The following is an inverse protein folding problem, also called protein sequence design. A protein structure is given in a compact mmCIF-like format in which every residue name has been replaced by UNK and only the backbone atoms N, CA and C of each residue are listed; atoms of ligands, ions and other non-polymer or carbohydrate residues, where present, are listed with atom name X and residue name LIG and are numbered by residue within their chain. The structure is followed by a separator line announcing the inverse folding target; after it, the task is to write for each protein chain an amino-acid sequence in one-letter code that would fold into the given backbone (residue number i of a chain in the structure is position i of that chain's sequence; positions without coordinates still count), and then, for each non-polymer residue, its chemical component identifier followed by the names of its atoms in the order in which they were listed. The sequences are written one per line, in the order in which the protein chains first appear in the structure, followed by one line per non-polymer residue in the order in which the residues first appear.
data_IF_616696565846
#
_entry.id   IF_616696565846
#
_cell.length_a   1.000
_cell.length_b   1.000
_cell.length_c   1.000
_cell.angle_alpha   90.00
_cell.angle_beta   90.00
_cell.angle_gamma   90.00
#
_symmetry.space_group_name_H-M   'P 1'
#
loop_
_entity.id
_entity.type
_entity.pdbx_description
1 polymer ?
#
# COMPACT_ATOMS: atom_id res chain seq x y z
N UNK A 1 3.82 -15.47 3.82
CA UNK A 1 4.05 -14.61 4.62
C UNK A 1 3.17 -13.09 4.51
N UNK A 2 2.75 -12.39 5.58
CA UNK A 2 2.46 -11.33 5.23
C UNK A 2 3.34 -9.69 5.53
N UNK A 3 2.69 -9.09 4.76
CA UNK A 3 3.98 -7.70 4.42
C UNK A 3 3.17 -6.44 4.92
N UNK A 4 3.57 -5.34 5.85
CA UNK A 4 2.86 -4.46 6.16
C UNK A 4 3.26 -3.18 5.64
N UNK A 5 2.29 -2.98 4.10
CA UNK A 5 2.74 -1.52 3.70
C UNK A 5 2.46 -0.40 4.48
N UNK A 6 3.51 0.81 4.87
CA UNK A 6 2.69 2.28 5.46
C UNK A 6 3.43 3.36 4.32
N UNK A 7 2.07 3.81 4.12
CA UNK A 7 2.35 4.86 3.38
C UNK A 7 2.06 6.38 3.67
N UNK A 8 3.15 7.05 4.08
CA UNK A 8 2.54 8.61 4.67
C UNK A 8 2.61 9.39 3.34
N UNK A 9 1.60 10.55 3.52
CA UNK A 9 1.67 11.45 2.38
C UNK A 9 3.03 12.43 2.38
N UNK A 10 3.34 12.55 1.15
CA UNK A 10 4.63 13.61 0.58
C UNK A 10 3.84 14.46 0.67
N UNK A 11 4.97 16.22 0.42
CA UNK A 11 4.41 17.33 0.05
C UNK A 11 3.75 16.84 -1.27
N UNK A 12 3.80 16.43 -2.41
CA UNK A 12 3.39 16.00 -3.79
C UNK A 12 2.45 15.46 -2.91
N UNK A 13 1.57 14.67 -2.55
CA UNK A 13 0.25 13.95 -2.46
C UNK A 13 -0.73 15.01 -3.23
N UNK A 14 -1.30 14.29 -4.40
CA UNK A 14 -2.62 14.33 -4.99
C UNK A 14 -4.15 14.37 -4.29
N UNK A 15 -4.98 14.75 -4.67
CA UNK A 15 -5.95 14.02 -4.04
C UNK A 15 -6.84 12.97 -5.07
N UNK A 16 -6.34 13.45 -6.58
CA UNK A 16 -6.66 12.72 -7.71
C UNK A 16 -6.45 11.51 -7.53
N UNK A 17 -4.86 10.76 -7.29
CA UNK A 17 -4.56 9.79 -6.77
C UNK A 17 -4.98 8.65 -6.25
N UNK A 18 -5.95 9.27 -5.37
CA UNK A 18 -6.69 8.26 -4.47
C UNK A 18 -7.66 7.34 -5.00
N UNK A 19 -8.01 7.88 -6.45
CA UNK A 19 -9.05 7.07 -6.91
C UNK A 19 -8.54 5.78 -7.48
N UNK A 20 -7.48 5.64 -8.28
CA UNK A 20 -6.25 4.72 -8.97
C UNK A 20 -5.76 4.15 -7.96
N UNK A 21 -5.26 4.19 -6.39
CA UNK A 21 -5.09 3.42 -5.94
C UNK A 21 -6.04 2.73 -5.18
N UNK A 22 -7.17 3.17 -4.85
CA UNK A 22 -8.33 2.17 -4.42
C UNK A 22 -8.69 1.07 -6.07
N UNK A 23 -8.60 1.59 -6.78
CA UNK A 23 -8.43 0.47 -7.63
C UNK A 23 -7.47 -0.65 -8.16
N UNK A 24 -6.01 -0.41 -7.68
CA UNK A 24 -5.39 -1.05 -7.81
C UNK A 24 -5.20 -1.93 -6.28
N UNK A 25 -5.66 -1.26 -5.10
CA UNK A 25 -6.19 -2.19 -3.80
C UNK A 25 -6.98 -3.32 -4.47
N UNK A 26 -8.15 -2.81 -5.09
CA UNK A 26 -9.40 -4.08 -5.15
C UNK A 26 -8.62 -4.71 -6.25
N UNK A 27 -7.80 -4.52 -7.21
CA UNK A 27 -7.46 -5.69 -8.43
C UNK A 27 -6.67 -6.96 -7.23
N UNK A 28 -5.71 -5.96 -6.57
CA UNK A 28 -5.40 -6.96 -5.20
C UNK A 28 -6.15 -8.11 -4.26
N UNK A 29 -7.07 -7.12 -3.69
CA UNK A 29 -8.05 -7.80 -3.34
C UNK A 29 -8.83 -8.90 -3.98
N UNK A 30 -9.08 -8.73 -5.42
CA UNK A 30 -9.52 -9.57 -6.27
C UNK A 30 -8.86 -11.07 -6.78
N UNK A 31 -7.15 -10.86 -6.47
CA UNK A 31 -6.38 -12.39 -7.05
C UNK A 31 -6.03 -12.55 -5.15
N UNK A 32 -6.67 -12.27 -3.86
CA UNK A 32 -6.73 -12.60 -2.27
C UNK A 32 -5.37 -12.40 -1.91
N UNK A 33 -4.83 -11.32 -2.82
CA UNK A 33 -3.31 -10.86 -1.53
C UNK A 33 -3.71 -9.51 -0.64
N UNK A 34 -4.76 -9.24 -0.94
CA UNK A 34 -5.17 -7.86 -0.04
C UNK A 34 -5.81 -8.29 1.33
N UNK A 35 -4.83 -8.29 2.70
CA UNK A 35 -5.52 -8.40 3.58
C UNK A 35 -6.50 -6.91 4.16
N UNK A 36 -6.41 -6.47 5.56
CA UNK A 36 -6.76 -5.26 5.79
C UNK A 36 -6.16 -3.91 4.83
N UNK A 37 -6.90 -3.21 5.20
CA UNK A 37 -6.56 -1.24 4.29
C UNK A 37 -7.28 -0.53 4.93
N UNK A 38 -6.44 0.93 5.07
CA UNK A 38 -7.30 2.00 5.18
C UNK A 38 -6.48 2.83 5.23
N UNK A 39 -7.16 3.90 5.63
CA UNK A 39 -6.23 5.61 5.72
C UNK A 39 -6.39 5.69 7.60
N UNK A 40 -4.95 6.11 8.01
CA UNK A 40 -4.97 6.97 9.08
C UNK A 40 -6.26 8.05 9.42
N UNK A 41 -6.66 7.87 10.09
CA UNK A 41 -7.55 8.76 11.22
C UNK A 41 -7.04 10.54 10.89
N UNK A 42 -6.08 10.61 11.59
CA UNK A 42 -5.36 11.88 11.32
C UNK A 42 -5.04 12.25 9.80
N UNK A 43 -5.04 11.42 9.05
CA UNK A 43 -4.77 11.95 7.56
C UNK A 43 -3.75 12.33 7.53
N UNK A 44 -2.67 11.31 7.58
CA UNK A 44 -0.87 11.51 7.72
C UNK A 44 -0.78 10.68 6.57
N UNK A 45 -1.78 9.69 6.60
CA UNK A 45 -1.33 8.38 5.00
C UNK A 45 -2.14 7.34 5.49
N UNK A 46 -1.66 6.18 5.67
CA UNK A 46 -2.44 5.03 5.51
C UNK A 46 -1.79 3.44 5.80
N UNK A 47 -2.27 2.41 6.09
CA UNK A 47 -1.50 0.98 5.68
C UNK A 47 -2.48 0.23 5.21
N UNK A 48 -1.39 -0.79 4.29
CA UNK A 48 -2.36 -1.81 3.91
C UNK A 48 -1.45 -3.18 4.38
N UNK A 49 -1.98 -4.58 4.26
CA UNK A 49 -1.81 -5.56 4.45
C UNK A 49 -1.41 -6.52 3.31
N UNK A 50 -0.41 -7.22 2.47
CA UNK A 50 -0.25 -8.02 1.48
C UNK A 50 0.20 -9.60 1.58
N UNK A 51 -0.24 -10.52 0.96
CA UNK A 51 0.38 -11.64 0.84
C UNK A 51 1.18 -11.62 0.49
N UNK A 52 2.83 -12.44 0.18
CA UNK A 52 3.60 -12.08 -1.05
C UNK A 52 4.29 -13.28 -0.55
N UNK A 53 5.41 -14.04 -1.22
CA UNK A 53 5.83 -15.04 -0.82
C UNK A 53 7.19 -14.58 -0.70
N UNK A 54 7.60 -13.48 -0.52
CA UNK A 54 9.12 -12.74 -0.39
C UNK A 54 8.87 -11.43 0.00
N UNK A 55 10.18 -10.72 0.39
CA UNK A 55 10.37 -9.22 0.68
C UNK A 55 10.10 -8.45 -0.64
N UNK A 56 11.19 -9.06 -1.78
CA UNK A 56 11.43 -8.60 -2.86
C UNK A 56 9.81 -8.14 -3.96
N UNK A 57 9.04 -9.19 -3.90
CA UNK A 57 7.58 -9.41 -4.54
C UNK A 57 6.73 -8.44 -3.47
N UNK A 58 6.86 -8.70 -2.30
CA UNK A 58 6.32 -7.58 -1.61
C UNK A 58 6.63 -6.27 -1.73
N UNK A 59 7.88 -5.63 -2.20
CA UNK A 59 8.00 -4.17 -1.80
C UNK A 59 7.81 -3.58 -3.56
N UNK A 60 7.61 -5.46 -4.73
CA UNK A 60 7.32 -4.84 -6.22
C UNK A 60 5.57 -4.48 -5.84
N UNK A 61 4.52 -5.41 -5.01
CA UNK A 61 3.51 -4.81 -4.98
C UNK A 61 3.17 -3.09 -4.72
N UNK A 62 4.26 -2.91 -3.36
CA UNK A 62 3.81 -1.42 -2.80
C UNK A 62 4.70 -0.60 -3.64
N UNK A 63 5.54 -1.13 -4.78
CA UNK A 63 6.28 0.46 -5.74
C UNK A 63 5.49 0.45 -6.95
N UNK A 64 4.47 -0.46 -7.27
CA UNK A 64 3.70 -0.43 -8.22
C UNK A 64 2.37 0.55 -8.09
N UNK A 65 2.17 1.06 -6.75
CA UNK A 65 0.88 1.40 -6.02
C UNK A 65 1.24 3.16 -6.98
N UNK A 66 -0.23 3.31 -7.48
CA UNK A 66 -0.30 4.71 -8.10
C UNK A 66 0.54 5.77 -6.96
N UNK A 67 0.42 5.73 -5.65
CA UNK A 67 0.09 6.57 -4.14
C UNK A 67 1.80 6.35 -4.87
N UNK A 68 2.36 5.62 -5.03
CA UNK A 68 4.15 6.00 -5.26
C UNK A 68 4.96 6.04 -6.20
N UNK A 69 3.98 5.55 -7.41
CA UNK A 69 5.33 6.09 -9.09
C UNK A 69 4.17 7.52 -8.67
N UNK A 70 3.56 7.95 -8.17
CA UNK A 70 2.97 9.77 -8.51
C UNK A 70 4.09 10.52 -7.18
N UNK A 71 4.66 9.96 -6.60
CA UNK A 71 5.11 10.37 -5.86
C UNK A 71 4.42 11.14 -4.33
N UNK A 72 2.69 10.53 -4.37
CA UNK A 72 2.32 10.99 -3.46
C UNK A 72 2.54 10.38 -2.34
N UNK A 73 3.24 9.63 -1.81
CA UNK A 73 3.33 9.12 -0.64
C UNK A 73 4.75 8.31 -0.77
N UNK A 74 5.63 7.91 0.57
CA UNK A 74 6.50 7.41 0.66
C UNK A 74 6.37 6.30 1.33
N UNK A 75 6.26 5.26 0.69
CA UNK A 75 5.86 3.51 0.75
C UNK A 75 7.02 3.01 2.12
N UNK A 76 6.52 2.50 2.86
CA UNK A 76 7.48 1.66 3.62
C UNK A 76 6.95 0.15 4.05
N UNK A 77 7.33 -0.98 3.28
CA UNK A 77 7.27 -2.58 3.28
C UNK A 77 7.98 -3.28 4.44
N UNK A 78 7.43 -3.90 5.63
CA UNK A 78 8.24 -4.59 6.36
C UNK A 78 7.28 -5.88 6.63
N UNK A 79 8.31 -7.33 6.77
CA UNK A 79 7.60 -8.67 6.82
C UNK A 79 6.62 -8.58 8.52
N UNK A 80 5.79 -9.24 8.30
CA UNK A 80 4.85 -8.98 9.41
C UNK A 80 4.37 -10.69 10.19
N UNK A 81 5.02 -10.95 11.25
CA UNK A 81 4.81 -12.13 11.67
C UNK A 81 3.45 -11.88 12.49
N UNK A 82 2.06 -11.41 11.66
CA UNK A 82 0.69 -11.30 13.05
C UNK A 82 0.09 -12.43 13.17
N UNK A 83 -0.80 -12.29 13.95
CA UNK A 83 -0.99 -13.17 14.53
C UNK A 83 -2.60 -13.19 14.04
#
# INVERSE_FOLDING_TARGET
MRYLIVAMRTPRFQQSVVEAHREYLAQLKEQGLLGLAGPFTDKTGGAYIVKAKDLESAKAIAFGDPIHTTGSSMLSVYEWDAA
#
